data_IF_907293228869
#
_entry.id   IF_907293228869
#
_cell.length_a   1.000
_cell.length_b   1.000
_cell.length_c   1.000
_cell.angle_alpha   90.00
_cell.angle_beta   90.00
_cell.angle_gamma   90.00
#
_symmetry.space_group_name_H-M   'P 1'
#
loop_
_entity.id
_entity.type
_entity.pdbx_description
1 polymer ?
#
# COMPACT_ATOMS: atom_id res chain seq x y z
N UNK A 1 0.98 -3.07 -16.46
CA UNK A 1 0.36 -1.75 -16.24
C UNK A 1 -0.51 -1.98 -15.58
N UNK A 2 -1.15 -1.68 -14.26
CA UNK A 2 -2.56 -1.95 -13.49
C UNK A 2 -3.38 -0.41 -13.14
N UNK A 3 -4.41 -0.25 -14.65
CA UNK A 3 -4.51 1.00 -14.84
C UNK A 3 -6.17 1.09 -14.36
N UNK A 4 -6.67 1.89 -13.43
CA UNK A 4 -7.95 2.32 -12.54
C UNK A 4 -9.08 1.89 -14.23
N UNK A 5 -9.25 2.75 -15.04
CA UNK A 5 -10.11 2.30 -16.39
C UNK A 5 -10.02 1.07 -17.05
N UNK A 6 -9.30 0.05 -15.58
CA UNK A 6 -9.45 -2.02 -16.37
C UNK A 6 -9.89 -2.36 -15.21
N UNK A 7 -10.24 -1.64 -13.95
CA UNK A 7 -11.32 -1.99 -12.63
C UNK A 7 -12.47 -2.26 -13.15
N UNK A 8 -13.31 -3.76 -12.66
CA UNK A 8 -14.48 -3.95 -12.57
C UNK A 8 -15.49 -4.08 -11.76
N UNK A 9 -16.55 -2.46 -11.65
CA UNK A 9 -17.54 -2.63 -10.14
C UNK A 9 -17.43 -4.95 -9.63
N UNK A 10 -17.29 -5.36 -10.18
CA UNK A 10 -17.17 -6.88 -9.82
C UNK A 10 -16.39 -6.87 -8.99
N UNK A 11 -15.15 -6.92 -9.14
CA UNK A 11 -13.55 -6.72 -9.05
C UNK A 11 -13.71 -5.63 -7.79
N UNK A 12 -14.40 -4.59 -7.21
CA UNK A 12 -14.36 -3.85 -6.70
C UNK A 12 -15.47 -4.22 -5.29
N UNK A 13 -16.25 -4.91 -5.60
CA UNK A 13 -17.46 -5.54 -4.67
C UNK A 13 -16.95 -6.75 -4.18
N UNK A 14 -16.45 -7.72 -4.33
CA UNK A 14 -15.32 -8.46 -3.81
C UNK A 14 -14.13 -8.20 -2.98
N UNK A 15 -13.87 -7.29 -3.58
CA UNK A 15 -12.26 -6.18 -3.02
C UNK A 15 -12.61 -5.85 -1.27
N UNK A 16 -13.95 -4.75 -1.59
CA UNK A 16 -14.90 -4.35 -0.57
C UNK A 16 -14.96 -5.53 0.48
N UNK A 17 -16.05 -6.40 -0.03
CA UNK A 17 -16.07 -7.32 1.01
C UNK A 17 -15.00 -8.40 1.52
N UNK A 18 -14.06 -8.87 0.64
CA UNK A 18 -12.86 -9.21 1.51
C UNK A 18 -12.24 -8.53 2.91
N UNK A 19 -11.75 -6.69 2.59
CA UNK A 19 -11.38 -6.04 3.07
C UNK A 19 -11.94 -5.97 4.89
N UNK A 20 -13.29 -5.73 4.39
CA UNK A 20 -14.10 -5.77 5.37
C UNK A 20 -14.12 -7.04 6.60
N UNK A 21 -13.89 -8.27 5.74
CA UNK A 21 -13.69 -9.77 6.18
C UNK A 21 -12.77 -9.72 7.36
N UNK A 22 -11.46 -8.60 6.64
CA UNK A 22 -10.58 -8.76 6.99
C UNK A 22 -10.13 -7.96 8.26
N UNK A 23 -11.00 -6.73 8.17
CA UNK A 23 -11.16 -6.20 9.12
C UNK A 23 -12.20 -6.30 10.37
N UNK A 24 -13.16 -6.82 10.58
CA UNK A 24 -13.72 -7.85 11.20
C UNK A 24 -12.56 -9.01 12.29
N UNK A 25 -12.31 -9.75 11.32
CA UNK A 25 -11.78 -10.71 12.09
C UNK A 25 -10.47 -9.90 12.64
N UNK A 26 -10.13 -9.02 12.47
CA UNK A 26 -8.55 -8.05 13.14
C UNK A 26 -9.65 -7.76 14.37
N UNK A 27 -10.51 -7.25 14.49
CA UNK A 27 -11.15 -6.64 15.53
C UNK A 27 -11.50 -8.02 16.60
N UNK A 28 -12.13 -8.82 16.27
CA UNK A 28 -12.58 -9.89 16.77
C UNK A 28 -11.25 -10.31 17.48
N UNK A 29 -10.28 -10.73 17.52
CA UNK A 29 -9.04 -11.38 17.88
C UNK A 29 -8.17 -9.69 18.53
N UNK A 30 -8.56 -8.68 18.91
CA UNK A 30 -8.36 -7.36 19.40
C UNK A 30 -6.86 -7.01 18.82
N UNK A 31 -6.93 -7.26 17.22
CA UNK A 31 -5.34 -6.51 16.32
C UNK A 31 -6.10 -5.25 15.35
N UNK A 32 -5.20 -4.47 15.71
CA UNK A 32 -4.80 -3.73 14.87
C UNK A 32 -4.68 -3.58 13.50
N UNK A 33 -5.49 -3.48 12.63
CA UNK A 33 -5.00 -3.62 11.10
C UNK A 33 -4.84 -2.21 10.34
N UNK A 34 -3.74 -2.70 9.52
CA UNK A 34 -2.88 -1.46 8.29
C UNK A 34 -2.79 -2.28 7.27
N UNK A 35 -2.63 -1.56 6.21
CA UNK A 35 -2.90 -1.92 5.19
C UNK A 35 -1.71 -1.00 4.24
N UNK A 36 -0.61 -1.74 3.84
CA UNK A 36 0.61 -1.03 3.23
C UNK A 36 0.16 -1.10 1.77
N UNK A 37 0.20 -0.07 1.14
CA UNK A 37 0.04 -0.07 -0.68
C UNK A 37 1.21 0.47 -1.32
N UNK A 38 1.88 -0.87 -2.31
CA UNK A 38 3.28 0.10 -2.62
C UNK A 38 2.88 -0.43 -4.01
N UNK A 39 4.13 0.53 -4.95
CA UNK A 39 3.56 0.06 -6.77
C UNK A 39 4.96 -1.18 -6.99
N UNK A 40 4.49 -1.39 -7.95
CA UNK A 40 4.89 -2.49 -9.34
C UNK A 40 6.27 -1.55 -9.73
N UNK A 41 7.61 -2.18 -9.85
CA UNK A 41 8.10 -1.32 -11.23
C UNK A 41 7.99 -0.76 -12.33
N UNK A 42 7.26 -1.64 -13.22
CA UNK A 42 6.09 -1.29 -14.16
C UNK A 42 5.32 0.39 -13.32
N UNK A 43 4.90 0.35 -12.80
CA UNK A 43 4.00 1.66 -12.33
C UNK A 43 5.05 2.52 -12.08
N UNK A 44 6.11 2.54 -11.50
CA UNK A 44 7.75 3.56 -11.24
C UNK A 44 8.00 3.97 -12.48
N UNK A 45 8.16 3.26 -13.45
CA UNK A 45 8.52 3.28 -14.64
C UNK A 45 7.44 4.08 -15.62
N UNK A 46 6.16 4.12 -15.07
CA UNK A 46 5.28 5.30 -16.05
C UNK A 46 4.75 6.82 -15.36
N UNK A 47 4.31 7.59 -16.67
CA UNK A 47 4.40 8.66 -16.21
C UNK A 47 2.64 9.54 -14.83
N UNK A 48 2.34 7.71 -15.09
CA UNK A 48 0.84 8.10 -14.24
C UNK A 48 1.04 8.66 -13.10
N UNK A 49 0.15 9.10 -12.63
CA UNK A 49 -0.05 10.03 -11.47
C UNK A 49 -0.63 8.67 -10.54
N UNK A 50 -1.01 8.60 -9.35
CA UNK A 50 -1.78 7.45 -8.04
C UNK A 50 -3.19 7.11 -8.57
N UNK A 51 -3.94 8.26 -9.22
CA UNK A 51 -5.33 8.74 -9.36
C UNK A 51 -5.78 7.98 -10.52
N UNK A 52 -4.44 7.76 -11.55
CA UNK A 52 -4.88 6.66 -12.63
C UNK A 52 -4.69 5.40 -12.46
N UNK A 53 -3.79 4.88 -11.49
CA UNK A 53 -3.75 3.49 -11.17
C UNK A 53 -4.65 2.82 -10.30
N UNK A 54 -4.87 1.36 -10.41
CA UNK A 54 -6.27 0.93 -9.95
C UNK A 54 -5.66 1.30 -8.15
N UNK A 55 -4.59 1.38 -7.60
CA UNK A 55 -4.75 1.37 -6.37
C UNK A 55 -5.69 2.69 -5.48
N UNK A 56 -5.75 3.97 -6.27
CA UNK A 56 -6.58 4.71 -6.16
C UNK A 56 -8.24 4.37 -5.59
N UNK A 57 -8.43 2.82 -5.93
CA UNK A 57 -9.56 2.56 -6.39
C UNK A 57 -9.58 1.75 -4.38
N UNK A 58 -8.46 1.11 -4.46
CA UNK A 58 -8.42 0.67 -3.19
C UNK A 58 -8.53 1.42 -1.91
N UNK A 59 -7.66 2.45 -2.37
CA UNK A 59 -7.60 3.49 -1.53
C UNK A 59 -9.47 4.31 -0.84
N UNK A 60 -10.09 4.28 -1.82
CA UNK A 60 -11.36 4.76 -1.90
C UNK A 60 -12.00 3.46 -0.78
N UNK A 61 -12.29 2.24 -1.30
CA UNK A 61 -12.66 1.55 -0.57
C UNK A 61 -11.85 1.14 0.80
N UNK A 62 -10.47 1.60 1.20
CA UNK A 62 -9.85 1.58 2.78
C UNK A 62 -10.72 2.99 3.45
N UNK A 63 -10.61 3.40 2.76
CA UNK A 63 -11.42 4.86 3.40
C UNK A 63 -12.97 4.65 3.90
N UNK A 64 -13.56 4.01 3.11
CA UNK A 64 -14.94 4.05 3.36
C UNK A 64 -15.27 2.83 4.26
N UNK A 65 -14.03 2.00 4.84
CA UNK A 65 -13.88 0.92 5.28
C UNK A 65 -13.41 1.66 6.74
N UNK A 66 -13.02 2.74 6.76
CA UNK A 66 -12.27 3.30 7.66
C UNK A 66 -10.72 2.71 8.35
N UNK A 67 -10.17 1.61 6.81
CA UNK A 67 -8.93 0.71 7.30
C UNK A 67 -7.70 1.92 7.20
N UNK A 68 -7.46 2.44 8.39
CA UNK A 68 -5.85 2.96 8.28
C UNK A 68 -5.00 1.78 7.01
N UNK A 69 -4.49 2.94 6.48
CA UNK A 69 -3.35 2.41 5.46
C UNK A 69 -1.81 3.68 5.28
N UNK A 70 -1.13 2.84 4.67
CA UNK A 70 -0.18 3.88 4.22
C UNK A 70 0.17 3.51 2.83
N UNK A 71 0.21 4.73 1.93
CA UNK A 71 0.70 4.75 0.46
C UNK A 71 2.01 5.14 0.36
N UNK A 72 2.79 4.72 -0.63
CA UNK A 72 4.06 4.54 -0.85
C UNK A 72 4.77 5.26 -2.10
N UNK A 73 3.35 5.44 -2.79
CA UNK A 73 3.96 5.43 -4.44
C UNK A 73 4.56 6.88 -4.81
N UNK A 74 4.05 7.75 -4.30
CA UNK A 74 5.03 8.90 -4.85
C UNK A 74 6.37 9.09 -3.97
N UNK A 75 6.53 8.77 -2.79
CA UNK A 75 7.60 8.32 -2.14
C UNK A 75 8.84 7.54 -2.83
N UNK A 76 8.19 6.43 -3.24
CA UNK A 76 8.97 5.24 -3.74
C UNK A 76 9.56 5.99 -5.13
N UNK A 77 8.53 6.78 -5.98
CA UNK A 77 8.65 6.99 -7.16
C UNK A 77 9.64 7.97 -7.37
N UNK A 78 9.59 9.14 -5.98
CA UNK A 78 10.99 9.81 -6.32
C UNK A 78 11.93 9.00 -6.17
N UNK A 79 12.19 8.49 -5.22
CA UNK A 79 13.43 7.87 -4.79
C UNK A 79 14.10 6.83 -5.54
N UNK A 80 12.78 6.20 -6.80
CA UNK A 80 13.69 5.64 -7.52
C UNK A 80 14.47 6.45 -8.84
N UNK A 81 13.07 7.37 -9.37
CA UNK A 81 13.70 8.32 -10.20
C UNK A 81 15.10 9.23 -9.83
N UNK A 82 15.68 9.38 -8.76
CA UNK A 82 16.50 9.89 -8.37
C UNK A 82 17.47 8.64 -8.16
N UNK A 83 17.60 7.72 -8.23
CA UNK A 83 18.87 6.71 -8.08
C UNK A 83 18.21 5.32 -8.88
N UNK A 84 18.59 5.91 -10.40
CA UNK A 84 18.22 4.55 -11.76
C UNK A 84 18.56 3.54 -11.86
N UNK A 85 20.17 3.93 -11.27
CA UNK A 85 21.21 2.71 -10.98
C UNK A 85 21.00 1.73 -9.79
N UNK A 86 19.88 1.63 -9.16
CA UNK A 86 19.86 0.37 -7.92
C UNK A 86 19.31 0.22 -8.78
N UNK A 87 19.05 -1.25 -8.03
CA UNK A 87 18.15 -2.54 -8.41
C UNK A 87 17.15 -2.82 -7.34
N UNK A 88 15.74 -1.68 -7.41
CA UNK A 88 14.88 -1.74 -6.87
C UNK A 88 14.58 -2.94 -6.90
N UNK A 89 14.39 -3.77 -7.79
CA UNK A 89 12.94 -5.00 -7.51
C UNK A 89 14.05 -6.25 -8.53
N UNK A 90 13.37 -7.02 -7.88
CA UNK A 90 13.78 -8.04 -8.17
C UNK A 90 12.86 -8.53 -9.81
N UNK A 91 11.73 -8.57 -9.66
CA UNK A 91 11.31 -8.61 -10.75
C UNK A 91 9.81 -7.68 -10.85
N UNK A 92 8.96 -7.70 -11.81
CA UNK A 92 7.68 -6.59 -12.06
C UNK A 92 7.02 -6.18 -10.41
N UNK A 93 6.89 -7.18 -9.80
CA UNK A 93 6.14 -6.77 -8.33
C UNK A 93 7.10 -6.89 -7.21
N UNK A 94 8.22 -7.73 -7.09
CA UNK A 94 8.87 -8.22 -5.63
C UNK A 94 9.94 -7.08 -5.52
N UNK A 95 9.89 -6.39 -4.78
CA UNK A 95 11.59 -5.44 -4.30
C UNK A 95 12.45 -6.23 -3.95
N UNK A 96 13.83 -5.58 -4.31
CA UNK A 96 14.83 -6.45 -4.01
C UNK A 96 15.29 -5.59 -2.97
N UNK A 97 16.55 -5.46 -2.13
CA UNK A 97 16.99 -5.66 -1.34
C UNK A 97 16.92 -3.82 -1.05
N UNK A 98 17.35 -3.23 -1.71
CA UNK A 98 17.24 -1.46 -2.04
C UNK A 98 15.61 -1.10 -1.58
N UNK A 99 14.51 -1.60 -2.36
CA UNK A 99 12.80 -1.73 -1.95
C UNK A 99 12.67 -2.13 -0.99
N UNK A 100 13.21 -2.80 -0.22
CA UNK A 100 12.94 -3.33 0.98
C UNK A 100 13.48 -2.81 2.12
N UNK A 101 14.47 -1.77 2.23
CA UNK A 101 14.97 -0.89 3.25
C UNK A 101 14.33 0.21 2.73
N UNK A 102 13.46 0.53 1.82
CA UNK A 102 13.11 1.73 1.57
C UNK A 102 11.87 1.61 1.93
N UNK A 103 10.68 0.38 1.69
CA UNK A 103 9.63 -0.14 2.28
C UNK A 103 9.40 0.50 4.14
N UNK A 104 10.96 -0.38 4.36
CA UNK A 104 11.09 -0.66 6.06
C UNK A 104 11.08 0.73 6.42
N UNK A 105 12.37 1.68 5.75
CA UNK A 105 12.73 2.69 6.63
C UNK A 105 11.48 3.77 6.85
N UNK A 106 10.60 3.37 5.58
CA UNK A 106 9.17 4.72 5.46
C UNK A 106 8.50 4.21 6.83
N UNK A 107 7.82 3.20 6.49
CA UNK A 107 7.24 2.34 7.63
C UNK A 107 7.48 2.92 8.86
N UNK A 108 8.87 2.55 9.48
CA UNK A 108 9.21 2.82 11.19
C UNK A 108 9.34 4.26 11.07
N UNK A 109 9.38 5.54 10.18
CA UNK A 109 9.09 6.87 10.61
C UNK A 109 7.37 7.04 10.37
N UNK A 110 6.54 6.34 9.69
CA UNK A 110 5.18 6.90 9.37
C UNK A 110 4.24 5.88 9.77
N UNK A 111 4.52 4.81 10.94
CA UNK A 111 3.61 3.82 11.81
C UNK A 111 4.29 4.56 12.96
N UNK A 112 3.17 5.76 13.38
CA UNK A 112 3.18 5.56 14.62
C UNK A 112 2.81 4.69 15.66
N UNK A 113 4.25 3.31 16.22
CA UNK A 113 4.41 2.70 17.11
C UNK A 113 3.62 2.40 18.58
N UNK A 114 3.96 4.66 19.11
CA UNK A 114 3.95 4.72 20.36
C UNK A 114 2.58 4.69 20.71
N UNK A 115 1.81 4.67 20.05
CA UNK A 115 0.12 3.94 20.48
C UNK A 115 -0.24 2.70 20.52
N UNK A 116 0.44 1.49 20.53
CA UNK A 116 0.29 -0.30 20.69
C UNK A 116 1.17 -0.08 22.36
N UNK A 117 1.93 0.84 23.40
CA UNK A 117 2.06 0.45 24.63
C UNK A 117 1.34 0.78 25.73
N UNK A 118 -0.12 1.56 25.43
CA UNK A 118 -0.90 1.64 25.87
C UNK A 118 -2.35 0.85 26.52
N UNK A 119 -1.87 -0.37 26.33
CA UNK A 119 -3.07 -1.30 27.06
C UNK A 119 -2.80 -2.28 27.81
N UNK A 120 -1.46 -1.90 28.88
CA UNK A 120 -1.38 -2.56 30.08
C UNK A 120 -1.48 -1.43 31.55
N UNK A 121 -2.29 -0.90 31.57
CA UNK A 121 -2.29 -0.75 33.30
C UNK A 121 -4.16 -1.10 34.07
#
# INVERSE_FOLDING_TARGET
MYLLKDVKPVDLHYTKKHLLDIKNFSESIGAKLVVIIFPSQAQLESDLTIDELQQSAIIKILNTLEIRHIEIYEAFKREYNENPEIRWFHDVIHPYKAGHEFIGNYLSNNLDLSRFNSSSQ
#
